data_IF_018767129999
#
_entry.id   IF_018767129999
#
_cell.length_a   1.000
_cell.length_b   1.000
_cell.length_c   1.000
_cell.angle_alpha   90.00
_cell.angle_beta   90.00
_cell.angle_gamma   90.00
#
_symmetry.space_group_name_H-M   'P 1'
#
loop_
_entity.id
_entity.type
_entity.pdbx_description
1 polymer ?
#
# COMPACT_ATOMS: atom_id res chain seq x y z
N UNK A 1 12.46 -0.99 31.40
CA UNK A 1 11.12 -1.75 30.70
C UNK A 1 10.64 -1.23 29.31
N UNK A 2 11.82 -0.97 28.04
CA UNK A 2 11.63 -0.35 27.13
C UNK A 2 10.49 -0.99 25.96
N UNK A 3 9.51 -0.67 25.95
CA UNK A 3 8.48 -1.34 24.86
C UNK A 3 9.31 -1.36 23.20
N UNK A 4 9.69 -2.64 23.24
CA UNK A 4 10.63 -2.27 21.88
C UNK A 4 9.44 -2.74 20.82
N UNK A 5 9.31 -1.14 20.33
CA UNK A 5 8.40 -0.53 18.86
C UNK A 5 7.74 -1.95 17.92
N UNK A 6 6.28 -2.25 18.34
CA UNK A 6 5.84 -3.45 17.50
C UNK A 6 5.47 -3.05 16.32
N UNK A 7 6.77 -2.53 15.68
CA UNK A 7 7.12 -2.44 14.21
C UNK A 7 6.43 -2.94 13.16
N UNK A 8 6.16 -4.19 13.26
CA UNK A 8 5.38 -5.79 12.19
C UNK A 8 3.85 -4.80 11.98
N UNK A 9 3.64 -4.53 13.42
CA UNK A 9 1.75 -3.77 13.32
C UNK A 9 1.86 -3.37 12.74
N UNK A 10 2.07 -1.84 12.35
CA UNK A 10 2.12 -0.48 11.81
C UNK A 10 1.83 -0.97 10.08
N UNK A 11 3.14 -2.02 9.33
CA UNK A 11 3.33 -2.42 8.61
C UNK A 11 2.30 -3.33 8.03
N UNK A 12 2.13 -4.16 8.43
CA UNK A 12 0.77 -5.07 8.60
C UNK A 12 -0.53 -4.57 8.22
N UNK A 13 -0.69 -3.37 9.39
CA UNK A 13 -1.49 -2.64 9.33
C UNK A 13 -1.93 -2.05 7.80
N UNK A 14 -0.43 -1.51 6.89
CA UNK A 14 -0.34 -0.72 5.83
C UNK A 14 -0.40 -1.43 4.51
N UNK A 15 0.31 -2.63 4.87
CA UNK A 15 -0.17 -3.65 3.59
C UNK A 15 -1.54 -4.01 3.66
N UNK A 16 -2.07 -4.31 4.77
CA UNK A 16 -4.03 -4.56 4.77
C UNK A 16 -4.70 -3.19 3.70
N UNK A 17 -4.46 -2.36 4.25
CA UNK A 17 -4.99 -1.15 3.85
C UNK A 17 -4.77 -1.23 2.11
N UNK A 18 -3.37 -1.07 1.47
CA UNK A 18 -3.16 -1.25 0.35
C UNK A 18 -3.68 -2.57 -0.10
N UNK A 19 -4.00 -3.69 0.68
CA UNK A 19 -4.26 -4.79 -0.15
C UNK A 19 -6.46 -4.03 -0.29
N UNK A 20 -6.69 -3.47 0.70
CA UNK A 20 -8.07 -3.26 0.75
C UNK A 20 -8.38 -2.13 -1.06
N UNK A 21 -7.44 -1.28 -0.81
CA UNK A 21 -7.10 -0.15 -1.77
C UNK A 21 -6.92 -0.71 -3.06
N UNK A 22 -6.51 -2.37 -3.44
CA UNK A 22 -6.28 -2.73 -4.42
C UNK A 22 -7.28 -3.35 -5.00
N UNK A 23 -8.18 -3.99 -4.08
CA UNK A 23 -9.68 -4.78 -4.29
C UNK A 23 -10.76 -3.51 -4.49
N UNK A 24 -10.46 -2.62 -4.10
CA UNK A 24 -11.87 -1.62 -4.17
C UNK A 24 -12.19 -1.14 -5.43
N UNK A 25 -11.29 -1.22 -6.82
CA UNK A 25 -11.90 -0.44 -7.77
C UNK A 25 -12.63 -2.14 -8.88
N UNK A 26 -12.72 -3.09 -7.93
CA UNK A 26 -13.32 -4.47 -8.84
C UNK A 26 -14.32 -4.43 -8.31
N UNK A 27 -15.04 -3.81 -6.94
CA UNK A 27 -16.19 -4.45 -6.25
C UNK A 27 -17.14 -3.72 -6.83
N UNK A 28 -18.31 -4.42 -7.43
CA UNK A 28 -19.28 -4.24 -7.90
C UNK A 28 -20.33 -3.64 -7.43
N UNK A 29 -20.85 -2.07 -7.91
CA UNK A 29 -21.25 -1.64 -7.57
C UNK A 29 -20.53 0.25 -7.19
N UNK A 30 -19.39 0.09 -7.61
CA UNK A 30 -18.39 1.49 -7.41
C UNK A 30 -18.69 2.13 -9.01
N UNK A 31 -19.22 1.52 -9.50
CA UNK A 31 -19.64 1.62 -11.23
C UNK A 31 -20.63 2.97 -11.18
N UNK A 32 -21.86 3.09 -10.66
CA UNK A 32 -23.29 3.80 -10.49
C UNK A 32 -22.35 5.10 -9.53
N UNK A 33 -22.21 6.12 -10.26
CA UNK A 33 -22.27 7.47 -10.14
C UNK A 33 -23.71 7.80 -9.64
N UNK A 34 -23.91 7.76 -8.57
CA UNK A 34 -24.83 8.24 -7.81
C UNK A 34 -24.67 9.23 -7.31
N UNK A 35 -24.94 10.43 -7.53
CA UNK A 35 -24.20 11.84 -7.22
C UNK A 35 -24.15 12.11 -5.74
N UNK A 36 -24.21 11.15 -4.38
CA UNK A 36 -24.50 11.32 -3.19
C UNK A 36 -23.02 10.79 -2.62
N UNK A 37 -22.31 10.20 -2.92
CA UNK A 37 -21.48 9.34 -2.79
C UNK A 37 -20.00 9.63 -3.26
N UNK A 38 -19.90 11.44 -3.75
CA UNK A 38 -19.27 11.74 -4.16
C UNK A 38 -17.63 12.00 -3.40
N UNK A 39 -18.26 11.56 -2.17
CA UNK A 39 -16.71 11.66 -0.61
C UNK A 39 -16.14 10.50 -1.09
N UNK A 40 -16.47 9.41 -1.00
CA UNK A 40 -15.52 8.12 -1.53
C UNK A 40 -14.90 7.94 -2.67
N UNK A 41 -15.80 8.28 -3.31
CA UNK A 41 -15.38 8.15 -5.06
C UNK A 41 -14.26 9.34 -5.08
N UNK A 42 -14.43 10.64 -4.48
CA UNK A 42 -12.87 11.50 -4.63
C UNK A 42 -11.99 10.90 -3.67
N UNK A 43 -11.94 11.02 -2.56
CA UNK A 43 -11.10 10.03 -1.56
C UNK A 43 -10.55 8.93 -1.80
N UNK A 44 -10.85 7.72 -2.43
CA UNK A 44 -9.93 6.83 -3.19
C UNK A 44 -8.76 7.20 -3.72
N UNK A 45 -9.26 7.78 -4.98
CA UNK A 45 -8.25 8.14 -6.15
C UNK A 45 -7.38 9.01 -5.32
N UNK A 46 -7.64 10.12 -4.41
CA UNK A 46 -6.33 11.02 -3.39
C UNK A 46 -5.99 9.81 -2.45
N UNK A 47 -6.44 8.68 -2.07
CA UNK A 47 -5.43 8.06 -0.75
C UNK A 47 -4.30 7.08 -1.75
N UNK A 48 -4.88 6.64 -2.69
CA UNK A 48 -4.08 6.12 -3.66
C UNK A 48 -2.92 6.23 -3.99
N UNK A 49 -2.13 7.43 -4.20
CA UNK A 49 -0.76 8.07 -4.27
C UNK A 49 -0.17 8.19 -3.07
N UNK A 50 -1.00 8.49 -1.80
CA UNK A 50 -0.54 8.26 -0.10
C UNK A 50 0.05 7.20 -0.11
N UNK A 51 -0.93 6.21 -0.24
CA UNK A 51 -0.88 4.93 0.20
C UNK A 51 0.78 4.33 -0.54
N UNK A 52 0.77 4.58 -1.72
CA UNK A 52 1.91 4.33 -2.73
C UNK A 52 3.38 4.94 -2.19
N UNK A 53 3.30 6.09 -1.76
CA UNK A 53 3.85 7.16 -1.07
C UNK A 53 5.32 6.38 0.20
N UNK A 54 3.90 5.88 0.77
CA UNK A 54 4.05 5.48 2.30
C UNK A 54 4.56 3.80 2.00
N UNK A 55 3.95 3.18 1.17
CA UNK A 55 4.87 1.87 0.73
C UNK A 55 5.99 1.64 0.20
N UNK A 56 6.29 2.72 -0.52
CA UNK A 56 8.02 3.17 -1.16
C UNK A 56 8.28 3.36 0.23
N UNK A 57 8.17 4.51 1.01
CA UNK A 57 8.56 5.45 2.43
C UNK A 57 9.59 4.01 3.29
N UNK A 58 8.29 2.72 3.54
CA UNK A 58 8.06 1.72 4.42
C UNK A 58 9.33 1.11 3.79
N UNK A 59 9.45 0.70 2.46
CA UNK A 59 10.27 -0.32 1.80
C UNK A 59 11.84 0.68 1.84
N UNK A 60 11.97 1.49 1.47
CA UNK A 60 13.40 2.41 2.21
C UNK A 60 13.67 2.51 3.40
N UNK A 61 13.19 2.64 3.91
CA UNK A 61 13.20 2.39 5.70
C UNK A 61 13.70 0.82 6.09
N UNK A 62 12.98 0.01 5.61
CA UNK A 62 13.30 -1.93 5.10
C UNK A 62 14.96 -2.10 4.89
N UNK A 63 15.10 -0.92 3.76
CA UNK A 63 16.14 -1.49 2.94
C UNK A 63 17.61 -0.40 4.21
N UNK A 64 17.38 0.75 4.69
CA UNK A 64 17.91 0.55 5.94
C UNK A 64 18.50 0.08 7.15
N UNK A 65 17.33 -0.67 7.71
CA UNK A 65 17.25 -1.52 8.46
C UNK A 65 18.12 -2.63 8.15
N UNK A 66 17.88 -3.49 6.85
CA UNK A 66 18.55 -4.41 6.35
C UNK A 66 20.40 -4.22 6.09
N UNK A 67 20.57 -2.80 6.04
CA UNK A 67 21.93 -2.45 6.29
C UNK A 67 22.95 -2.32 7.26
N UNK A 68 21.44 -2.19 8.33
CA UNK A 68 22.02 -2.21 9.33
C UNK A 68 22.05 -3.56 10.41
N UNK A 69 21.63 -4.47 10.23
CA UNK A 69 20.91 -6.08 10.60
C UNK A 69 22.49 -6.51 10.14
N UNK A 70 23.19 -7.20 11.50
CA UNK A 70 24.64 -8.25 10.72
C UNK A 70 24.32 -9.79 11.04
N UNK A 71 22.37 -9.64 11.83
CA UNK A 71 21.60 -11.29 11.73
C UNK A 71 21.43 -11.46 10.05
N UNK A 72 22.05 -12.65 9.87
CA UNK A 72 21.26 -13.21 8.31
C UNK A 72 19.81 -13.50 8.07
N UNK A 73 19.08 -13.77 8.97
CA UNK A 73 17.71 -14.65 8.97
C UNK A 73 16.97 -13.15 9.44
N UNK A 74 17.53 -11.81 9.62
CA UNK A 74 16.91 -10.75 10.13
C UNK A 74 17.45 -9.91 8.54
N UNK A 75 18.43 -10.28 7.82
CA UNK A 75 18.43 -9.87 6.59
C UNK A 75 17.50 -10.20 5.50
N UNK A 76 17.36 -11.65 5.45
CA UNK A 76 16.51 -12.46 4.35
C UNK A 76 14.99 -12.02 4.77
N UNK A 77 14.46 -11.94 5.70
CA UNK A 77 13.15 -11.03 5.95
C UNK A 77 12.79 -9.71 5.80
N UNK A 78 13.56 -9.03 6.31
CA UNK A 78 13.60 -7.87 5.22
C UNK A 78 14.09 -8.08 3.69
N UNK A 79 14.35 -8.29 3.53
CA UNK A 79 14.50 -8.55 1.84
C UNK A 79 13.08 -9.37 1.40
N UNK A 80 12.70 -9.98 2.02
CA UNK A 80 11.44 -10.47 1.39
C UNK A 80 10.21 -9.75 1.47
N UNK A 81 10.03 -9.27 2.46
CA UNK A 81 9.21 -7.56 3.40
C UNK A 81 9.38 -6.11 2.21
N UNK A 82 10.50 -6.71 1.81
CA UNK A 82 10.95 -5.00 0.45
C UNK A 82 10.52 -5.27 -0.44
N UNK A 83 10.28 -7.21 -1.08
CA UNK A 83 9.99 -6.90 -2.26
C UNK A 83 8.32 -7.35 -2.45
N UNK A 84 7.76 -7.41 -0.97
CA UNK A 84 6.36 -7.05 -0.47
C UNK A 84 5.83 -6.06 -0.64
N UNK A 85 6.23 -5.13 -0.26
CA UNK A 85 6.01 -3.40 -0.61
C UNK A 85 6.00 -2.95 -2.02
N UNK A 86 6.99 -3.41 -2.70
CA UNK A 86 7.49 -3.06 -3.96
C UNK A 86 6.03 -4.29 -4.99
N UNK A 87 5.84 -4.89 -4.44
CA UNK A 87 4.71 -5.90 -5.65
C UNK A 87 3.68 -4.98 -5.01
N UNK A 88 3.01 -4.91 -3.78
CA UNK A 88 1.91 -4.09 -3.64
C UNK A 88 1.63 -2.62 -3.74
N UNK A 89 2.73 -2.06 -4.27
CA UNK A 89 3.34 -0.52 -5.00
C UNK A 89 2.54 -0.89 -6.36
N UNK A 90 3.01 -1.64 -6.91
CA UNK A 90 2.71 -2.22 -8.53
C UNK A 90 1.57 -2.28 -9.03
N UNK A 91 1.11 -3.28 -7.95
CA UNK A 91 -0.72 -3.70 -8.18
C UNK A 91 -1.24 -2.80 -7.72
N UNK A 92 -1.05 -1.85 -6.42
CA UNK A 92 -1.88 -0.36 -6.44
C UNK A 92 -2.00 0.50 -7.28
N UNK A 93 -1.27 0.63 -7.98
CA UNK A 93 -0.73 1.22 -9.13
C UNK A 93 -1.74 0.31 -10.39
N UNK A 94 -1.22 -0.73 -10.80
CA UNK A 94 -1.88 -1.21 -11.54
C UNK A 94 -3.81 -1.44 -11.83
N UNK A 95 -4.37 -1.75 -10.49
CA UNK A 95 -5.50 -1.48 -10.32
C UNK A 95 -6.45 -0.44 -10.55
N UNK A 96 -5.48 0.63 -10.35
CA UNK A 96 -5.87 1.82 -10.43
C UNK A 96 -5.76 2.30 -12.15
N UNK A 97 -5.16 1.91 -12.83
CA UNK A 97 -5.27 2.41 -14.04
C UNK A 97 -6.45 1.96 -14.83
N UNK A 98 -7.52 1.43 -14.91
CA UNK A 98 -8.37 1.12 -15.55
C UNK A 98 -9.59 2.52 -14.64
N UNK A 99 -9.20 2.19 -13.63
CA UNK A 99 -10.34 3.92 -13.02
C UNK A 99 -9.58 5.28 -13.92
N UNK A 100 -8.30 5.52 -13.76
CA UNK A 100 -8.33 6.42 -14.64
C UNK A 100 -8.81 6.98 -16.13
N UNK A 101 -8.37 5.46 -16.49
CA UNK A 101 -8.65 5.63 -18.02
C UNK A 101 -10.30 5.66 -18.03
N UNK A 102 -11.30 4.95 -17.38
CA UNK A 102 -12.88 5.55 -17.93
C UNK A 102 -13.11 6.97 -16.62
N UNK A 103 -12.17 7.64 -16.50
CA UNK A 103 -12.34 8.97 -16.01
C UNK A 103 -11.90 9.96 -16.68
N UNK A 104 -11.14 9.55 -17.83
CA UNK A 104 -10.92 10.19 -18.88
C UNK A 104 -11.83 9.93 -20.43
N UNK A 105 -12.22 9.06 -20.30
CA UNK A 105 -13.25 8.49 -21.38
C UNK A 105 -14.45 9.27 -21.34
#
# INVERSE_FOLDING_TARGET
MSSKPSIPFLRLLLLLFAAVLIVFPWLPGTDDFRSNEVSLNLMAPITMPVLTMLLLLDAVMLAVYRSSSDDEQQNKLWGFLIRLNLIFTVLLIASWVPFFVRLNS
#
